data_IF_291413813979
#
_entry.id   IF_291413813979
#
_cell.length_a   1.000
_cell.length_b   1.000
_cell.length_c   1.000
_cell.angle_alpha   90.00
_cell.angle_beta   90.00
_cell.angle_gamma   90.00
#
_symmetry.space_group_name_H-M   'P 1'
#
loop_
_entity.id
_entity.type
_entity.pdbx_description
1 polymer ?
#
# COMPACT_ATOMS: atom_id res chain seq x y z
N UNK A 1 2.90 4.37 10.87
CA UNK A 1 1.53 4.73 10.28
C UNK A 1 1.70 3.86 9.33
N UNK A 2 -0.14 3.26 9.46
CA UNK A 2 -0.63 1.95 8.65
C UNK A 2 -1.47 3.06 7.41
N UNK A 3 -1.37 2.22 6.13
CA UNK A 3 -2.16 2.38 5.18
C UNK A 3 -3.75 3.45 5.78
N UNK A 4 -3.92 2.59 6.52
CA UNK A 4 -5.70 2.82 7.28
C UNK A 4 -5.52 4.52 8.01
N UNK A 5 -4.65 4.78 8.25
CA UNK A 5 -4.36 6.00 9.15
C UNK A 5 -4.20 6.42 8.13
N UNK A 6 -3.34 6.46 7.06
CA UNK A 6 -2.39 7.74 5.85
C UNK A 6 -4.32 7.84 5.27
N UNK A 7 -4.49 6.70 4.85
CA UNK A 7 -6.17 7.48 4.26
C UNK A 7 -7.40 7.45 5.09
N UNK A 8 -7.02 7.69 6.62
CA UNK A 8 -8.68 8.02 7.12
C UNK A 8 -9.84 8.84 6.46
N UNK A 9 -9.01 10.31 5.75
CA UNK A 9 -9.46 11.42 5.82
C UNK A 9 -9.46 11.56 3.88
N UNK A 10 -8.87 10.13 3.22
CA UNK A 10 -8.38 10.69 1.73
C UNK A 10 -9.61 9.94 1.01
N UNK A 11 -10.23 10.76 -0.23
CA UNK A 11 -10.83 10.11 -1.19
C UNK A 11 -10.17 9.82 -2.36
N UNK A 12 -9.84 8.68 -3.03
CA UNK A 12 -8.82 8.15 -4.25
C UNK A 12 -9.68 8.70 -5.16
N UNK A 13 -9.80 8.91 -6.60
CA UNK A 13 -10.58 9.62 -7.57
C UNK A 13 -9.63 8.48 -8.87
N UNK A 14 -10.12 7.40 -9.18
CA UNK A 14 -10.10 7.13 -10.40
C UNK A 14 -10.05 7.39 -11.27
N UNK A 15 -10.62 8.51 -11.95
CA UNK A 15 -11.00 9.53 -12.96
C UNK A 15 -10.48 10.45 -13.26
N UNK A 16 -9.04 10.98 -12.45
CA UNK A 16 -7.54 12.13 -12.03
C UNK A 16 -7.05 11.49 -13.56
N UNK A 17 -7.30 13.22 -14.01
CA UNK A 17 -6.73 13.46 -15.08
C UNK A 17 -5.73 14.39 -14.89
N UNK A 18 -4.24 14.72 -14.86
CA UNK A 18 -3.07 14.92 -14.60
C UNK A 18 -2.09 14.48 -14.58
N UNK A 19 -0.84 15.84 -14.27
CA UNK A 19 0.55 14.72 -13.73
C UNK A 19 0.31 14.56 -12.49
N UNK A 20 0.94 13.06 -12.43
CA UNK A 20 1.65 12.52 -11.25
C UNK A 20 2.61 13.00 -10.85
N UNK A 21 2.84 13.32 -9.90
CA UNK A 21 4.40 13.14 -9.47
C UNK A 21 4.78 12.10 -8.07
N UNK A 22 6.16 12.04 -8.40
CA UNK A 22 6.67 11.28 -7.29
C UNK A 22 6.18 10.48 -5.82
N UNK A 23 6.22 12.19 -5.40
CA UNK A 23 5.46 12.07 -3.64
C UNK A 23 3.88 11.63 -3.56
N UNK A 24 3.29 11.39 -4.95
CA UNK A 24 2.01 10.76 -4.83
C UNK A 24 2.24 9.56 -4.77
N UNK A 25 3.43 8.37 -5.07
CA UNK A 25 3.73 7.20 -5.25
C UNK A 25 3.61 7.00 -3.72
N UNK A 26 2.89 6.04 -3.32
CA UNK A 26 3.09 5.08 -1.75
C UNK A 26 3.77 3.86 -1.74
N UNK A 27 4.65 3.27 -0.89
CA UNK A 27 5.17 2.42 -1.01
C UNK A 27 4.58 2.05 0.47
N UNK A 28 4.32 0.80 0.85
CA UNK A 28 4.16 0.00 1.56
C UNK A 28 4.18 -1.44 1.76
N UNK A 29 4.67 -1.95 2.69
CA UNK A 29 4.99 -3.13 3.47
C UNK A 29 4.10 -3.99 4.47
N UNK A 30 3.80 -5.43 4.21
CA UNK A 30 3.08 -6.10 5.69
C UNK A 30 4.67 -6.29 6.34
N UNK A 31 4.06 -5.73 7.25
CA UNK A 31 4.94 -6.02 8.88
C UNK A 31 4.56 -7.22 9.91
N UNK A 32 3.68 -8.30 9.66
CA UNK A 32 2.93 -9.18 10.10
C UNK A 32 4.37 -10.09 10.19
N UNK A 33 3.99 -10.88 11.33
CA UNK A 33 5.17 -11.82 10.81
C UNK A 33 5.14 -13.20 10.00
N UNK A 34 3.70 -13.22 9.90
CA UNK A 34 3.25 -14.52 8.95
C UNK A 34 2.74 -13.92 7.33
N UNK A 35 3.43 -12.20 7.18
CA UNK A 35 2.86 -11.83 5.89
C UNK A 35 1.20 -12.18 5.41
N UNK A 36 0.48 -12.16 6.33
CA UNK A 36 -0.81 -12.21 5.86
C UNK A 36 -1.95 -11.62 6.04
N UNK A 37 -1.38 -9.82 6.59
CA UNK A 37 -1.71 -9.11 6.96
C UNK A 37 -3.04 -8.12 6.17
N UNK A 38 -4.14 -7.89 6.16
CA UNK A 38 -4.71 -6.82 5.18
C UNK A 38 -4.00 -5.87 5.04
N UNK A 39 -4.37 -4.89 3.28
CA UNK A 39 -3.44 -4.16 2.74
C UNK A 39 -3.64 -2.62 3.94
N UNK A 40 -4.85 -2.33 4.23
CA UNK A 40 -5.29 -1.77 4.95
C UNK A 40 -3.84 -1.60 6.60
N UNK A 41 -3.59 -2.96 7.22
CA UNK A 41 -2.68 -2.79 7.61
C UNK A 41 -1.54 -2.64 7.36
N UNK A 42 -0.67 -2.34 6.55
CA UNK A 42 0.89 -2.89 5.93
C UNK A 42 1.40 -1.12 6.16
N UNK A 43 2.67 -0.96 6.80
CA UNK A 43 2.96 -0.08 7.17
C UNK A 43 3.47 0.68 6.11
N UNK A 44 3.62 2.05 5.72
CA UNK A 44 3.91 2.92 4.94
C UNK A 44 5.19 3.63 5.31
N UNK A 45 6.02 3.61 4.03
CA UNK A 45 6.98 4.06 4.33
C UNK A 45 6.92 5.84 4.14
N UNK A 46 7.18 5.97 5.02
CA UNK A 46 6.58 7.70 5.58
C UNK A 46 7.51 8.54 5.82
N UNK A 47 8.24 8.39 6.91
CA UNK A 47 8.91 9.24 7.86
C UNK A 47 10.41 9.05 7.74
N UNK A 48 10.92 10.69 6.95
CA UNK A 48 12.61 10.28 6.88
C UNK A 48 13.23 9.57 5.26
N UNK A 49 11.68 9.51 4.66
CA UNK A 49 12.17 8.89 3.13
C UNK A 49 12.80 9.76 2.05
N UNK A 50 14.05 9.76 1.85
CA UNK A 50 14.74 10.99 0.78
C UNK A 50 14.44 10.26 -0.45
N UNK A 51 14.48 8.91 -0.75
CA UNK A 51 14.61 8.80 -2.39
C UNK A 51 13.83 7.58 -2.36
N UNK A 52 12.63 7.22 -3.93
CA UNK A 52 11.93 6.11 -3.56
C UNK A 52 12.13 6.11 -5.57
N UNK A 53 12.70 4.95 -6.31
CA UNK A 53 12.55 4.54 -7.30
C UNK A 53 11.98 3.35 -7.85
N UNK A 54 11.63 3.41 -9.06
CA UNK A 54 10.77 1.98 -9.09
C UNK A 54 11.08 1.58 -10.90
N UNK A 55 11.47 0.67 -10.89
CA UNK A 55 12.04 0.13 -12.32
C UNK A 55 11.07 -1.60 -12.71
N UNK A 56 10.72 -1.37 -13.82
CA UNK A 56 10.55 -2.93 -14.31
C UNK A 56 11.26 -3.48 -15.03
N UNK A 57 12.51 -3.52 -15.43
CA UNK A 57 13.65 -4.31 -15.82
C UNK A 57 13.04 -5.36 -16.71
N UNK A 58 12.52 -4.88 -18.27
CA UNK A 58 11.98 -5.99 -18.54
C UNK A 58 13.23 -7.19 -19.38
N UNK A 59 12.66 -8.33 -19.67
CA UNK A 59 13.69 -9.48 -20.04
C UNK A 59 13.29 -9.30 -21.49
N UNK A 60 14.31 -9.02 -22.58
CA UNK A 60 13.73 -9.83 -23.74
C UNK A 60 14.52 -11.11 -24.44
N UNK A 61 13.92 -11.40 -25.30
CA UNK A 61 15.30 -12.27 -26.12
C UNK A 61 14.48 -11.86 -27.77
N UNK A 62 15.74 -11.81 -28.21
CA UNK A 62 15.73 -11.85 -29.69
C UNK A 62 16.24 -12.61 -30.82
N UNK A 63 15.64 -12.78 -31.37
CA UNK A 63 15.73 -13.88 -32.42
C UNK A 63 15.35 -13.19 -34.15
N UNK A 64 16.97 -13.93 -35.17
CA UNK A 64 17.27 -13.52 -36.35
C UNK A 64 16.43 -14.60 -37.03
N UNK A 65 15.34 -14.00 -37.78
CA UNK A 65 15.48 -15.32 -38.67
C UNK A 65 15.23 -14.82 -40.21
N UNK A 66 15.74 -15.60 -41.05
CA UNK A 66 16.20 -15.58 -42.24
C UNK A 66 15.67 -15.04 -43.44
N UNK A 67 14.38 -14.95 -43.20
CA UNK A 67 13.09 -13.97 -44.52
C UNK A 67 12.84 -12.56 -43.72
N UNK A 68 12.65 -12.68 -42.53
CA UNK A 68 11.70 -12.27 -41.04
C UNK A 68 12.66 -10.58 -40.51
N UNK A 69 14.18 -11.10 -40.74
CA UNK A 69 14.55 -10.02 -39.71
C UNK A 69 14.76 -10.75 -37.96
N UNK A 70 14.73 -9.57 -37.71
CA UNK A 70 14.99 -9.65 -36.41
C UNK A 70 13.62 -9.38 -35.71
N UNK A 71 13.24 -10.17 -34.45
CA UNK A 71 12.10 -10.53 -33.80
C UNK A 71 12.80 -10.26 -32.24
N UNK A 72 11.99 -9.25 -31.53
CA UNK A 72 12.30 -9.22 -29.96
C UNK A 72 10.75 -9.53 -29.35
N UNK A 73 11.27 -10.90 -28.43
CA UNK A 73 9.68 -10.71 -27.16
C UNK A 73 10.20 -10.65 -26.25
N UNK A 74 9.20 -10.00 -25.55
CA UNK A 74 9.25 -9.96 -24.01
C UNK A 74 8.94 -10.75 -23.39
N UNK A 75 10.28 -11.89 -22.13
CA UNK A 75 10.02 -12.75 -21.79
C UNK A 75 9.53 -12.53 -20.34
N UNK A 76 9.84 -11.42 -19.50
CA UNK A 76 9.35 -10.99 -18.30
C UNK A 76 9.60 -10.03 -17.80
N UNK A 77 9.06 -9.33 -16.51
CA UNK A 77 9.85 -8.43 -15.78
C UNK A 77 10.46 -8.52 -14.42
N UNK A 78 11.67 -8.07 -13.97
CA UNK A 78 12.46 -7.43 -13.07
C UNK A 78 12.06 -6.79 -12.11
N UNK A 79 10.43 -6.66 -11.42
CA UNK A 79 9.68 -5.75 -10.68
C UNK A 79 11.21 -5.13 -9.73
N UNK A 80 11.65 -4.04 -9.31
CA UNK A 80 12.14 -3.52 -8.48
C UNK A 80 11.77 -2.18 -8.44
N UNK A 81 12.09 -1.99 -6.31
CA UNK A 81 11.12 -0.73 -5.76
C UNK A 81 12.71 -0.42 -4.76
N UNK A 82 13.20 0.48 -5.04
CA UNK A 82 14.50 1.24 -4.60
C UNK A 82 13.85 2.12 -3.28
N UNK A 83 14.56 1.95 -2.24
CA UNK A 83 14.15 3.25 -1.29
C UNK A 83 15.32 3.77 -0.45
N UNK A 84 15.67 4.81 -0.45
CA UNK A 84 16.22 5.58 0.84
C UNK A 84 16.23 6.03 1.93
N UNK A 85 16.30 6.49 3.15
CA UNK A 85 15.40 6.99 4.01
C UNK A 85 16.45 7.72 5.06
N UNK A 86 16.36 8.35 5.91
CA UNK A 86 17.12 9.14 6.93
C UNK A 86 16.37 7.65 8.00
N UNK A 87 17.16 7.35 9.12
CA UNK A 87 16.74 6.18 10.10
C UNK A 87 15.87 7.10 11.22
N UNK A 88 14.58 6.95 11.15
CA UNK A 88 13.91 7.09 12.41
C UNK A 88 12.96 5.98 13.08
N UNK A 89 13.91 5.97 14.33
CA UNK A 89 13.34 4.72 15.45
C UNK A 89 12.17 4.84 15.19
N UNK A 90 11.01 4.16 15.83
CA UNK A 90 9.59 4.09 15.85
C UNK A 90 8.73 4.03 14.97
N UNK A 91 9.50 3.81 13.41
CA UNK A 91 8.62 4.01 12.25
C UNK A 91 8.63 2.27 11.75
N UNK A 92 7.23 2.02 11.73
CA UNK A 92 7.26 0.16 11.76
C UNK A 92 8.04 -0.09 10.79
N UNK A 93 7.55 0.78 9.48
CA UNK A 93 8.44 0.50 8.14
C UNK A 93 9.64 0.03 8.15
N UNK A 94 10.68 1.48 8.95
CA UNK A 94 12.01 1.07 9.05
C UNK A 94 12.12 0.21 9.98
N UNK A 95 11.59 -0.36 11.10
CA UNK A 95 12.20 -0.75 12.54
C UNK A 95 12.00 -2.38 11.91
N UNK A 96 10.96 -2.50 11.21
CA UNK A 96 11.21 -3.76 10.62
C UNK A 96 12.07 -3.79 9.63
N UNK A 97 12.18 -3.38 8.61
CA UNK A 97 13.32 -3.55 7.57
C UNK A 97 14.74 -3.67 8.16
N UNK A 98 15.34 -2.87 9.31
CA UNK A 98 16.63 -2.59 9.94
C UNK A 98 16.24 -4.04 10.79
N UNK A 99 15.58 -4.77 11.22
CA UNK A 99 15.02 -6.04 12.53
C UNK A 99 16.10 -6.84 12.21
N UNK A 100 16.94 -7.45 13.08
CA UNK A 100 17.84 -8.38 13.10
C UNK A 100 18.11 -9.77 11.99
N UNK A 101 16.54 -10.03 12.12
CA UNK A 101 15.38 -10.93 11.58
C UNK A 101 14.97 -10.53 10.07
N UNK A 102 15.15 -9.50 10.00
CA UNK A 102 15.21 -8.94 8.41
C UNK A 102 15.85 -8.87 7.64
N UNK A 103 17.16 -8.13 8.72
CA UNK A 103 18.35 -7.85 7.98
C UNK A 103 19.50 -8.72 7.48
N UNK A 104 19.07 -10.07 8.17
CA UNK A 104 19.85 -11.38 8.01
C UNK A 104 19.18 -12.14 7.32
N UNK A 105 17.55 -12.16 6.49
CA UNK A 105 16.98 -13.61 6.12
C UNK A 105 17.15 -13.77 4.86
N UNK A 106 17.33 -14.96 4.92
CA UNK A 106 17.72 -15.71 3.47
C UNK A 106 16.48 -16.68 2.97
N UNK A 107 16.09 -16.74 1.85
CA UNK A 107 15.24 -17.71 1.09
C UNK A 107 13.63 -16.97 1.36
N UNK A 108 12.95 -17.64 1.89
CA UNK A 108 11.34 -17.20 2.18
C UNK A 108 11.33 -16.23 2.85
N UNK A 109 11.94 -16.52 4.23
CA UNK A 109 12.39 -15.20 5.25
C UNK A 109 12.38 -14.17 4.69
N UNK A 110 13.09 -13.39 3.56
CA UNK A 110 13.35 -12.39 2.99
C UNK A 110 12.39 -11.76 2.07
N UNK A 111 11.27 -12.65 1.72
CA UNK A 111 10.13 -12.48 1.53
C UNK A 111 8.94 -11.27 2.21
N UNK A 112 8.69 -9.97 1.70
CA UNK A 112 7.54 -9.49 2.17
C UNK A 112 6.42 -9.22 0.80
N UNK A 113 5.50 -9.14 1.89
CA UNK A 113 4.52 -8.35 0.83
C UNK A 113 4.48 -6.82 0.67
N UNK A 114 3.81 -6.27 -0.67
CA UNK A 114 4.37 -4.86 -0.56
C UNK A 114 3.24 -4.72 -1.57
N UNK A 115 2.45 -2.97 -1.10
CA UNK A 115 2.08 -2.44 -2.29
C UNK A 115 2.62 -1.19 -2.81
N UNK A 116 2.65 -0.85 -3.59
CA UNK A 116 2.96 0.45 -4.80
C UNK A 116 1.96 0.61 -5.13
N UNK A 117 1.32 1.73 -5.14
CA UNK A 117 0.68 2.57 -5.89
C UNK A 117 -0.01 4.39 -5.48
N UNK A 118 -0.58 4.98 -6.67
CA UNK A 118 -0.68 6.38 -7.01
C UNK A 118 -1.66 6.69 -5.48
N UNK A 119 -1.67 7.56 -4.36
CA UNK A 119 -2.53 8.14 -3.83
C UNK A 119 -3.50 8.60 -4.14
N UNK A 120 -3.59 9.75 -5.25
CA UNK A 120 -4.35 10.11 -5.82
C UNK A 120 -5.80 9.37 -6.52
N UNK A 121 -5.24 8.47 -7.76
CA UNK A 121 -6.36 7.52 -7.91
C UNK A 121 -6.42 6.32 -7.33
N UNK A 122 -5.48 5.59 -6.13
CA UNK A 122 -5.30 4.42 -5.30
C UNK A 122 -5.21 3.57 -6.46
N UNK A 123 -4.66 3.81 -7.71
CA UNK A 123 -4.23 2.61 -8.65
C UNK A 123 -2.66 2.36 -8.36
N UNK A 124 -2.20 0.91 -8.71
CA UNK A 124 -1.37 0.39 -8.57
C UNK A 124 -1.06 -1.13 -8.23
N UNK A 125 -0.15 -1.54 -7.72
CA UNK A 125 0.23 -2.71 -7.65
C UNK A 125 0.72 -3.47 -6.39
N UNK A 126 0.38 -4.49 -6.01
CA UNK A 126 0.20 -5.91 -4.70
C UNK A 126 1.09 -6.75 -5.36
N UNK A 127 2.24 -7.27 -4.38
CA UNK A 127 2.93 -8.45 -5.01
C UNK A 127 3.84 -8.50 -3.90
N UNK A 128 4.62 -9.73 -3.96
CA UNK A 128 5.68 -10.29 -2.97
C UNK A 128 7.06 -10.39 -3.43
N UNK A 129 8.10 -9.57 -2.97
CA UNK A 129 8.96 -9.60 -3.26
C UNK A 129 10.44 -9.92 -2.08
N UNK A 130 11.76 -10.23 -2.20
CA UNK A 130 12.73 -10.15 -1.71
C UNK A 130 13.33 -8.65 -1.12
N UNK A 131 13.33 -8.67 0.13
CA UNK A 131 13.65 -7.51 0.44
C UNK A 131 15.81 -7.61 0.67
N UNK A 132 15.48 -6.38 0.36
CA UNK A 132 17.13 -6.59 0.12
C UNK A 132 18.21 -4.98 0.85
N UNK A 133 18.17 -5.31 2.12
CA UNK A 133 18.84 -4.43 2.77
C UNK A 133 20.28 -3.52 2.09
N UNK A 134 20.67 -2.78 1.52
CA UNK A 134 22.21 -2.49 0.96
C UNK A 134 22.71 -1.48 1.74
N UNK A 135 22.23 -0.78 2.67
CA UNK A 135 22.67 0.49 4.04
C UNK A 135 21.73 0.59 5.10
N UNK A 136 22.89 0.19 6.38
CA UNK A 136 21.89 0.07 7.60
C UNK A 136 22.60 0.83 8.81
N UNK A 137 23.53 1.82 8.30
CA UNK A 137 23.62 2.67 9.05
C UNK A 137 25.12 3.67 8.23
N UNK A 138 25.13 4.27 7.09
CA UNK A 138 25.85 4.81 6.90
C UNK A 138 25.62 6.63 7.18
N UNK A 139 26.94 7.40 7.49
CA UNK A 139 26.87 8.73 7.78
C UNK A 139 28.04 9.32 8.33
N UNK A 140 27.83 10.54 8.45
CA UNK A 140 29.02 11.27 9.10
C UNK A 140 28.82 11.65 10.66
N UNK A 141 29.36 11.65 11.61
CA UNK A 141 29.40 11.09 13.27
C UNK A 141 28.22 12.44 13.19
N UNK A 142 28.14 13.37 13.04
CA UNK A 142 27.12 14.58 13.25
C UNK A 142 25.66 14.68 12.30
N UNK A 143 25.84 13.49 11.35
CA UNK A 143 24.24 13.06 10.62
C UNK A 143 23.65 12.14 10.98
N UNK A 144 22.21 12.24 10.40
CA UNK A 144 21.22 11.53 10.31
C UNK A 144 22.08 10.02 9.71
N UNK A 145 21.40 8.68 10.76
CA UNK A 145 21.74 7.37 9.74
C UNK A 145 21.07 7.25 8.86
N UNK A 146 21.84 6.89 7.84
CA UNK A 146 21.23 6.38 6.30
C UNK A 146 20.86 5.26 6.19
N UNK A 147 19.69 4.98 5.94
CA UNK A 147 19.33 3.37 5.45
C UNK A 147 18.75 3.46 4.02
N UNK A 148 18.72 2.05 3.64
CA UNK A 148 18.32 2.10 1.68
C UNK A 148 18.53 0.25 1.48
N UNK A 149 17.62 0.31 0.84
CA UNK A 149 17.21 -1.22 0.48
C UNK A 149 16.60 -1.31 -0.94
N UNK A 150 16.04 -2.18 -1.59
CA UNK A 150 14.76 -2.59 -2.50
C UNK A 150 14.35 -3.65 -2.15
N UNK A 151 13.21 -4.03 -2.64
CA UNK A 151 12.04 -5.29 -2.94
C UNK A 151 12.06 -5.36 -4.04
N UNK A 152 13.01 -6.67 -4.64
CA UNK A 152 12.86 -7.22 -5.86
C UNK A 152 11.43 -8.37 -6.42
N UNK A 153 10.81 -8.22 -7.13
CA UNK A 153 9.75 -9.55 -7.70
C UNK A 153 10.42 -10.65 -7.30
N UNK A 154 9.43 -11.56 -6.41
CA UNK A 154 9.37 -13.07 -5.79
C UNK A 154 9.73 -13.86 -7.35
N UNK A 155 8.64 -14.81 -6.99
CA UNK A 155 7.87 -15.67 -7.96
C UNK A 155 7.41 -14.97 -9.26
N UNK A 156 6.41 -14.44 -8.08
CA UNK A 156 4.87 -14.16 -9.26
C UNK A 156 5.02 -12.92 -9.63
N UNK A 157 4.19 -12.92 -10.60
CA UNK A 157 3.79 -11.31 -11.02
C UNK A 157 3.04 -10.09 -10.18
N UNK A 158 3.45 -9.23 -9.43
CA UNK A 158 2.32 -8.03 -8.69
C UNK A 158 0.94 -7.96 -9.85
N UNK A 159 0.03 -8.21 -8.49
CA UNK A 159 -1.67 -8.18 -8.83
C UNK A 159 -1.83 -6.88 -9.07
N UNK A 160 -2.85 -6.47 -10.17
CA UNK A 160 -3.15 -4.77 -9.87
C UNK A 160 -3.83 -4.89 -8.45
N UNK A 161 -3.75 -3.84 -7.78
CA UNK A 161 -4.19 -3.25 -6.73
C UNK A 161 -4.91 -1.31 -7.08
N UNK A 162 -6.25 -1.80 -6.67
CA UNK A 162 -7.63 -0.64 -6.62
C UNK A 162 -7.47 -0.33 -5.21
N UNK A 163 -6.46 0.87 -4.76
CA UNK A 163 -7.05 0.81 -3.00
C UNK A 163 -8.10 2.10 -3.04
N UNK A 164 -8.91 2.58 -2.40
CA UNK A 164 -10.33 2.99 -1.79
C UNK A 164 -9.39 4.04 -0.73
N UNK A 165 -9.74 4.94 -0.88
CA UNK A 165 -9.68 5.56 0.32
C UNK A 165 -10.39 5.69 1.69
N UNK A 166 -10.66 6.28 2.51
CA UNK A 166 -11.72 5.83 3.73
C UNK A 166 -12.55 7.46 3.57
N UNK A 167 -11.93 8.58 3.02
CA UNK A 167 -12.80 9.45 3.03
C UNK A 167 -14.37 9.45 2.72
N UNK A 168 -15.02 9.66 3.25
CA UNK A 168 -16.60 9.62 2.63
C UNK A 168 -17.05 8.39 3.60
N UNK A 169 -16.58 7.68 4.42
CA UNK A 169 -16.78 6.48 4.86
C UNK A 169 -16.80 6.56 6.27
N UNK A 170 -17.47 6.04 7.35
CA UNK A 170 -17.47 6.32 8.99
C UNK A 170 -17.42 4.48 9.50
N UNK A 171 -15.95 3.95 9.81
CA UNK A 171 -16.09 2.81 10.55
C UNK A 171 -16.76 2.52 11.79
N UNK A 172 -17.89 1.68 11.68
CA UNK A 172 -18.53 0.87 12.88
C UNK A 172 -17.40 0.68 14.07
N UNK A 173 -17.32 1.41 15.23
CA UNK A 173 -16.67 0.94 16.36
C UNK A 173 -17.64 -0.20 17.17
N UNK A 174 -18.15 -0.45 17.18
CA UNK A 174 -19.17 -1.15 18.20
C UNK A 174 -20.52 -1.78 16.82
N UNK A 175 -20.83 -3.03 17.24
CA UNK A 175 -22.00 -3.58 16.46
C UNK A 175 -23.24 -2.58 16.76
N UNK A 176 -23.77 -2.41 15.83
CA UNK A 176 -25.26 -1.49 15.75
C UNK A 176 -26.20 -2.25 16.16
N UNK A 177 -27.42 -1.81 17.65
CA UNK A 177 -28.04 -2.34 18.02
C UNK A 177 -29.18 -3.13 16.72
N UNK A 178 -29.63 -2.59 15.56
CA UNK A 178 -29.59 -3.32 14.35
C UNK A 178 -29.45 -3.94 13.49
N UNK A 179 -28.18 -4.17 13.80
CA UNK A 179 -27.17 -4.70 13.22
C UNK A 179 -28.15 -5.90 11.85
N UNK A 180 -28.38 -6.85 12.92
CA UNK A 180 -29.43 -8.17 12.13
C UNK A 180 -30.22 -7.65 10.92
N UNK A 181 -31.06 -6.31 11.65
CA UNK A 181 -31.96 -5.91 10.65
C UNK A 181 -31.35 -4.86 9.40
N UNK A 182 -30.72 -4.46 9.50
CA UNK A 182 -30.21 -2.97 8.43
C UNK A 182 -28.35 -3.23 8.18
N UNK A 183 -27.76 -4.48 8.19
CA UNK A 183 -26.66 -4.99 7.88
C UNK A 183 -26.39 -4.32 6.26
N UNK A 184 -27.69 -4.73 5.40
CA UNK A 184 -27.40 -4.78 4.28
C UNK A 184 -27.17 -2.90 3.64
N UNK A 185 -27.16 -2.25 4.64
CA UNK A 185 -26.69 -0.47 4.69
C UNK A 185 -25.50 -0.43 4.47
N UNK A 186 -24.85 -1.23 4.95
CA UNK A 186 -23.64 -1.02 5.52
C UNK A 186 -22.32 -1.86 4.64
N UNK A 187 -21.04 -1.53 4.02
CA UNK A 187 -20.16 -1.68 2.90
C UNK A 187 -19.30 -2.28 3.93
N UNK A 188 -18.28 -3.87 3.33
CA UNK A 188 -17.39 -4.25 4.05
C UNK A 188 -16.57 -3.91 3.14
N UNK A 189 -15.04 -3.45 3.99
CA UNK A 189 -13.59 -3.65 3.32
C UNK A 189 -13.16 -4.53 3.28
N UNK A 190 -12.14 -5.24 2.48
CA UNK A 190 -11.06 -6.07 2.65
C UNK A 190 -9.87 -5.93 1.35
N UNK A 191 -8.61 -5.57 1.99
CA UNK A 191 -7.12 -5.10 0.60
C UNK A 191 -7.92 -4.12 0.24
N UNK A 192 -7.38 -3.11 0.99
CA UNK A 192 -7.90 -1.75 0.93
C UNK A 192 -9.20 -1.26 -0.32
N UNK A 193 -10.19 -2.47 -0.32
CA UNK A 193 -11.49 -2.03 -0.99
C UNK A 193 -12.65 -1.98 -0.57
N UNK A 194 -13.62 -1.17 -0.99
CA UNK A 194 -15.29 -1.18 -0.25
C UNK A 194 -15.94 -2.13 -1.17
N UNK A 195 -16.53 -3.11 -0.78
CA UNK A 195 -17.10 -3.79 -1.80
C UNK A 195 -18.78 -3.00 -2.79
N UNK A 196 -18.67 -3.42 -3.72
CA UNK A 196 -19.18 -2.53 -4.93
C UNK A 196 -20.96 -2.19 -4.19
N UNK A 197 -21.29 -3.43 -3.88
CA UNK A 197 -23.08 -2.87 -2.84
C UNK A 197 -22.65 -3.02 -1.21
N UNK A 198 -23.75 -2.40 -0.63
CA UNK A 198 -23.70 -2.74 0.78
C UNK A 198 -23.45 -4.37 1.18
N UNK A 199 -23.35 -5.08 2.59
CA UNK A 199 -23.36 -6.38 2.53
C UNK A 199 -24.09 -7.24 1.73
N UNK A 200 -24.03 -8.03 1.51
CA UNK A 200 -24.80 -8.81 0.92
C UNK A 200 -25.25 -10.19 1.19
N UNK A 201 -26.50 -11.26 1.61
CA UNK A 201 -26.64 -12.17 2.07
C UNK A 201 -28.09 -12.27 2.39
N UNK A 202 -28.39 -13.57 3.00
CA UNK A 202 -29.82 -13.94 3.78
C UNK A 202 -30.07 -13.71 5.11
N UNK A 203 -28.79 -13.88 5.97
CA UNK A 203 -28.31 -12.91 7.06
C UNK A 203 -27.52 -12.52 7.33
N UNK A 204 -27.59 -11.80 8.25
CA UNK A 204 -26.54 -10.88 8.89
C UNK A 204 -25.22 -11.42 9.07
N UNK A 205 -24.37 -11.33 8.51
CA UNK A 205 -22.73 -11.75 9.00
C UNK A 205 -22.68 -11.72 10.72
N UNK A 206 -21.20 -12.07 11.02
CA UNK A 206 -20.91 -11.93 12.31
C UNK A 206 -20.11 -10.21 12.42
N UNK A 207 -20.76 -10.14 12.95
CA UNK A 207 -19.94 -8.60 12.79
C UNK A 207 -18.67 -8.27 13.64
N UNK A 208 -17.56 -7.20 13.03
CA UNK A 208 -16.23 -7.63 13.38
C UNK A 208 -15.88 -6.06 13.30
N UNK A 209 -14.86 -5.09 14.75
CA UNK A 209 -14.59 -4.16 14.30
C UNK A 209 -14.02 -3.83 13.31
N UNK A 210 -14.81 -2.63 12.81
CA UNK A 210 -13.58 -1.71 11.85
C UNK A 210 -13.66 -2.91 10.48
N UNK A 211 -14.29 -3.63 10.57
CA UNK A 211 -14.79 -4.57 8.86
C UNK A 211 -15.94 -3.95 8.25
N UNK A 212 -16.78 -3.58 9.17
CA UNK A 212 -18.28 -2.68 8.17
C UNK A 212 -17.71 -1.06 8.69
N UNK A 213 -18.53 -0.48 7.44
CA UNK A 213 -18.63 1.13 6.57
C UNK A 213 -19.74 1.64 6.70
N UNK A 214 -19.81 2.85 7.25
CA UNK A 214 -21.17 3.52 7.15
C UNK A 214 -21.04 4.85 5.89
N UNK A 215 -21.96 5.00 4.75
CA UNK A 215 -21.29 5.97 4.07
C UNK A 215 -21.43 6.99 4.73
N UNK A 216 -21.10 8.38 5.18
CA UNK A 216 -21.48 9.59 5.43
C UNK A 216 -22.59 10.05 4.61
N UNK A 217 -23.48 10.62 5.29
CA UNK A 217 -24.60 11.77 4.36
C UNK A 217 -23.85 12.72 3.76
N UNK A 218 -24.00 13.52 3.19
CA UNK A 218 -23.69 14.86 2.16
C UNK A 218 -23.60 15.75 3.29
N UNK A 219 -24.24 15.95 4.65
CA UNK A 219 -24.29 17.01 5.42
C UNK A 219 -22.95 16.29 6.48
N UNK A 220 -22.35 15.16 6.70
CA UNK A 220 -21.38 14.68 7.07
C UNK A 220 -20.10 15.58 6.39
N UNK A 221 -20.31 14.93 5.43
CA UNK A 221 -19.02 15.05 4.27
C UNK A 221 -18.56 16.38 4.47
N UNK A 222 -19.71 17.80 4.13
CA UNK A 222 -19.44 18.86 4.58
C UNK A 222 -18.90 19.82 5.72
N UNK A 223 -19.36 18.82 6.60
CA UNK A 223 -18.87 19.29 8.55
C UNK A 223 -17.72 18.94 8.16
N UNK A 224 -17.17 17.47 7.87
CA UNK A 224 -15.71 17.02 8.09
C UNK A 224 -14.82 18.09 7.20
N UNK A 225 -15.14 18.91 6.06
CA UNK A 225 -14.58 19.20 5.22
C UNK A 225 -14.09 20.66 5.75
N UNK A 226 -14.76 20.81 6.38
CA UNK A 226 -15.31 22.56 7.07
C UNK A 226 -13.84 22.43 8.25
N UNK A 227 -14.26 21.18 9.03
CA UNK A 227 -13.34 21.37 10.18
C UNK A 227 -11.56 21.06 9.40
N UNK A 228 -11.49 20.35 8.77
CA UNK A 228 -9.93 20.42 8.21
C UNK A 228 -9.55 21.65 7.34
N UNK A 229 -10.34 22.30 7.20
CA UNK A 229 -9.65 23.99 6.54
C UNK A 229 -9.48 24.84 7.87
N UNK A 230 -10.02 24.55 8.65
CA UNK A 230 -9.85 25.49 10.17
C UNK A 230 -8.35 24.89 10.96
N UNK A 231 -8.02 23.83 10.53
CA UNK A 231 -7.11 23.66 11.24
C UNK A 231 -5.32 23.73 10.27
N UNK A 232 -5.39 24.22 9.14
CA UNK A 232 -4.77 24.70 8.57
C UNK A 232 -4.57 26.71 8.61
N UNK A 233 -5.38 27.34 9.40
CA UNK A 233 -5.10 28.44 10.11
C UNK A 233 -4.26 28.67 11.22
#
# INVERSE_FOLDING_TARGET
MTLKEMFAKVKTNPAFVGFITTDQMVLAIDVSAEQNADVDEFAVAYMGFTDRSSSLNPKEKTNSYYYHGESTTKTGNQRTIEFKADRYKGDPFQDFVTSFKKKYAKGQDAIVRYAYFNVLTGEGEIGSGSLLLSDDGSGAPEENLSIGGSIKKAAEEPAELKFQGLGGYTALDSEPSDWASKYTSYFSRSNGVFSASAVEGSSAPEFAKGRYYKKDTAEQAASQSAAVQTEKK
#
